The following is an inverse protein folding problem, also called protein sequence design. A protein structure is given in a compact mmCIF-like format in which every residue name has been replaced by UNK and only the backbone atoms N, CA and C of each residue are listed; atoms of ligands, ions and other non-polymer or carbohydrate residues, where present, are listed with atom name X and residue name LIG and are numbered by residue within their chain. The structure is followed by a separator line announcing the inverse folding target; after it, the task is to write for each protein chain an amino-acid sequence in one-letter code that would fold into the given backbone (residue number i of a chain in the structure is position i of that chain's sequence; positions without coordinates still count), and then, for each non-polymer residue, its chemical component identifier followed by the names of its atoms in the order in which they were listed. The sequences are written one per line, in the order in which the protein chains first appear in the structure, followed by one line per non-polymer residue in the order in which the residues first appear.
data_IF_017619210644
#
_entry.id   IF_017619210644
#
_cell.length_a   1.000
_cell.length_b   1.000
_cell.length_c   1.000
_cell.angle_alpha   90.00
_cell.angle_beta   90.00
_cell.angle_gamma   90.00
#
_symmetry.space_group_name_H-M   'P 1'
#
loop_
_entity.id
_entity.type
_entity.pdbx_description
1 polymer ?
#
# COMPACT_ATOMS: atom_id res chain seq x y z
N UNK A 1 47.70 38.63 6.14
CA UNK A 1 47.52 37.51 5.91
C UNK A 1 46.98 36.63 6.54
N UNK A 2 45.81 35.93 6.55
CA UNK A 2 45.15 34.88 7.43
C UNK A 2 46.24 33.84 8.17
N UNK A 3 46.50 33.92 9.55
CA UNK A 3 46.88 32.87 10.08
C UNK A 3 46.23 31.69 10.76
N UNK A 4 46.21 30.77 10.23
CA UNK A 4 45.18 29.78 10.75
C UNK A 4 45.40 28.62 9.71
N UNK A 5 46.15 28.01 8.74
CA UNK A 5 46.85 26.79 8.09
C UNK A 5 47.38 26.24 9.24
N UNK A 6 46.85 25.05 9.48
CA UNK A 6 47.31 24.20 10.03
C UNK A 6 47.99 22.70 9.13
N UNK A 7 48.86 22.28 8.75
CA UNK A 7 49.19 21.16 7.42
C UNK A 7 48.27 20.11 8.02
N UNK A 8 47.41 19.37 7.10
CA UNK A 8 46.87 18.24 7.86
C UNK A 8 48.04 17.11 7.67
N UNK A 9 48.57 16.39 9.13
CA UNK A 9 49.65 15.88 8.92
C UNK A 9 48.92 14.56 8.33
N UNK A 10 49.30 13.68 7.91
CA UNK A 10 49.07 12.22 7.59
C UNK A 10 48.80 11.32 8.70
N UNK A 11 48.80 11.84 9.19
CA UNK A 11 48.21 11.05 11.05
C UNK A 11 46.81 11.51 10.85
N UNK A 12 45.87 12.54 10.50
CA UNK A 12 45.15 12.88 10.58
C UNK A 12 44.00 12.25 9.54
N UNK A 13 44.67 11.54 8.87
CA UNK A 13 44.26 10.40 7.48
C UNK A 13 43.79 9.06 8.25
N UNK A 14 44.52 8.57 9.37
CA UNK A 14 43.98 7.65 9.86
C UNK A 14 42.64 7.73 10.76
N UNK A 15 41.15 7.87 10.16
CA UNK A 15 40.24 7.64 10.16
C UNK A 15 40.12 6.36 11.07
N UNK A 16 40.05 5.95 11.50
CA UNK A 16 39.73 4.46 12.43
C UNK A 16 39.20 3.59 11.20
N UNK A 17 39.81 3.24 10.49
CA UNK A 17 39.20 2.24 9.05
C UNK A 17 38.18 1.45 10.49
N UNK A 18 37.22 1.12 10.29
CA UNK A 18 36.16 0.37 11.47
C UNK A 18 36.19 -1.22 10.91
N UNK A 19 36.77 -1.88 11.89
CA UNK A 19 37.16 -3.06 12.08
C UNK A 19 36.52 -4.34 11.14
N UNK A 20 37.29 -4.76 10.38
CA UNK A 20 36.38 -4.75 8.59
C UNK A 20 35.37 -5.84 9.38
N UNK A 21 34.25 -5.75 8.91
CA UNK A 21 33.41 -6.37 9.45
C UNK A 21 33.63 -8.29 8.94
N UNK A 22 33.37 -9.21 9.39
CA UNK A 22 33.64 -10.38 8.98
C UNK A 22 33.16 -11.09 8.20
N UNK A 23 33.45 -11.63 7.10
CA UNK A 23 32.82 -12.47 6.25
C UNK A 23 31.16 -12.76 5.86
N UNK A 24 31.24 -13.15 7.15
CA UNK A 24 29.64 -13.55 7.94
C UNK A 24 28.69 -12.34 7.90
N UNK A 25 29.16 -11.40 8.44
CA UNK A 25 28.45 -9.91 8.89
C UNK A 25 28.24 -9.25 7.57
N UNK A 26 28.70 -8.90 6.98
CA UNK A 26 29.13 -8.54 5.42
C UNK A 26 27.72 -9.42 4.78
N UNK A 27 27.44 -10.55 4.78
CA UNK A 27 26.91 -11.72 4.02
C UNK A 27 25.13 -11.27 4.95
N UNK A 28 25.43 -11.27 5.82
CA UNK A 28 23.98 -10.99 6.37
C UNK A 28 23.27 -9.80 6.09
N UNK A 29 24.62 -8.43 6.43
CA UNK A 29 23.73 -7.18 6.28
C UNK A 29 23.51 -6.68 4.34
N UNK A 30 23.91 -7.57 3.64
CA UNK A 30 23.59 -7.71 2.38
C UNK A 30 22.21 -8.21 2.15
N UNK A 31 22.05 -9.30 2.87
CA UNK A 31 20.85 -10.21 2.95
C UNK A 31 19.95 -9.19 3.49
N UNK A 32 20.02 -8.48 4.73
CA UNK A 32 18.99 -7.91 4.84
C UNK A 32 18.91 -6.53 4.05
N UNK A 33 19.68 -5.73 3.76
CA UNK A 33 19.39 -4.55 2.63
C UNK A 33 18.50 -5.18 1.32
N UNK A 34 18.90 -6.38 1.01
CA UNK A 34 17.94 -7.25 -0.14
C UNK A 34 16.19 -7.59 0.72
N UNK A 35 16.16 -7.86 1.66
CA UNK A 35 14.89 -8.09 2.30
C UNK A 35 14.27 -6.85 2.38
N UNK A 36 14.78 -5.46 2.83
CA UNK A 36 14.00 -4.32 2.65
C UNK A 36 13.86 -3.66 1.72
N UNK A 37 14.72 -4.00 0.68
CA UNK A 37 14.40 -4.01 -0.81
C UNK A 37 12.97 -4.36 -1.36
N UNK A 38 12.96 -5.87 -1.32
CA UNK A 38 11.68 -6.77 -1.08
C UNK A 38 10.48 -6.25 -0.46
N UNK A 39 10.20 -5.41 0.53
CA UNK A 39 9.55 -5.59 1.57
C UNK A 39 9.02 -4.06 0.99
N UNK A 40 9.89 -3.13 0.51
CA UNK A 40 9.19 -1.35 -0.28
C UNK A 40 8.50 -1.45 -1.43
N UNK A 41 9.23 -2.68 -2.53
CA UNK A 41 8.74 -3.40 -3.63
C UNK A 41 7.16 -3.69 -3.49
N UNK A 42 6.87 -4.33 -2.20
CA UNK A 42 5.26 -5.38 -1.63
C UNK A 42 4.68 -4.24 -1.71
N UNK A 43 5.24 -3.03 -0.05
CA UNK A 43 4.44 -2.01 0.04
C UNK A 43 3.82 -1.04 -1.41
N UNK A 44 4.51 -0.77 -2.34
CA UNK A 44 4.03 0.15 -3.36
C UNK A 44 3.64 -0.73 -4.07
N UNK A 45 2.97 -2.21 -4.57
CA UNK A 45 2.51 -2.69 -5.35
C UNK A 45 0.96 -2.76 -4.52
N UNK A 46 1.23 -3.39 -3.04
CA UNK A 46 -0.41 -2.62 -2.30
C UNK A 46 -0.60 -1.14 -2.42
N UNK A 47 0.10 -0.26 -2.46
CA UNK A 47 -0.31 1.36 -2.75
C UNK A 47 -1.03 1.38 -4.11
N UNK A 48 -0.40 0.75 -5.13
CA UNK A 48 -1.11 0.67 -6.48
C UNK A 48 -2.89 -0.02 -6.67
N UNK A 49 -2.46 -1.05 -6.10
CA UNK A 49 -3.97 -1.40 -5.64
C UNK A 49 -5.04 -0.68 -5.02
N UNK A 50 -4.71 -0.17 -3.62
CA UNK A 50 -5.40 0.66 -3.25
C UNK A 50 -5.69 1.44 -4.12
N UNK A 51 -4.56 2.69 -4.90
CA UNK A 51 -5.42 3.35 -5.87
C UNK A 51 -5.90 2.82 -7.10
N UNK A 52 -5.99 1.92 -7.57
CA UNK A 52 -6.87 1.26 -8.28
C UNK A 52 -8.24 0.93 -8.08
N UNK A 53 -8.71 0.22 -6.51
CA UNK A 53 -9.55 0.20 -6.12
C UNK A 53 -10.34 1.21 -5.83
N UNK A 54 -10.13 2.34 -4.92
CA UNK A 54 -10.51 4.05 -4.78
C UNK A 54 -11.08 4.35 -6.57
N UNK A 55 -10.32 4.88 -7.46
CA UNK A 55 -10.59 5.09 -8.42
C UNK A 55 -11.60 4.18 -9.41
N UNK A 56 -11.37 2.98 -9.09
CA UNK A 56 -13.04 2.23 -9.59
C UNK A 56 -14.20 2.18 -9.27
N UNK A 57 -13.88 2.28 -8.12
CA UNK A 57 -15.11 2.80 -6.96
C UNK A 57 -15.44 4.10 -7.39
N UNK A 58 -14.89 5.33 -7.58
CA UNK A 58 -15.10 6.53 -7.53
C UNK A 58 -16.22 7.00 -9.12
N UNK A 59 -15.39 5.79 -9.98
CA UNK A 59 -15.89 5.97 -11.30
C UNK A 59 -17.19 5.50 -11.24
N UNK A 60 -17.40 4.00 -10.58
CA UNK A 60 -18.60 3.21 -10.75
C UNK A 60 -19.80 4.31 -9.66
N UNK A 61 -18.99 4.72 -8.94
CA UNK A 61 -20.15 5.91 -8.09
C UNK A 61 -20.58 7.23 -8.99
N UNK A 62 -19.72 7.69 -9.20
CA UNK A 62 -19.51 8.70 -10.48
C UNK A 62 -20.55 8.58 -11.86
N UNK A 63 -20.85 7.47 -12.17
CA UNK A 63 -21.62 6.86 -13.51
C UNK A 63 -22.61 6.73 -13.04
N UNK A 64 -23.06 5.95 -11.84
CA UNK A 64 -24.53 5.91 -11.11
C UNK A 64 -25.12 7.21 -11.09
N UNK A 65 -24.34 8.01 -10.64
CA UNK A 65 -25.22 9.52 -9.99
C UNK A 65 -25.46 10.65 -11.30
N UNK A 66 -24.04 10.44 -12.12
CA UNK A 66 -24.17 11.42 -13.71
C UNK A 66 -24.83 10.90 -14.60
N UNK A 67 -24.89 9.69 -14.71
CA UNK A 67 -25.37 9.04 -15.91
C UNK A 67 -26.77 8.18 -15.72
N UNK A 68 -27.37 8.05 -14.33
CA UNK A 68 -28.52 7.87 -13.94
C UNK A 68 -29.97 8.04 -14.83
N UNK A 69 -30.00 9.16 -15.27
CA UNK A 69 -30.90 9.40 -16.20
C UNK A 69 -30.88 9.18 -17.70
N UNK A 70 -30.05 8.73 -18.18
CA UNK A 70 -29.80 8.26 -19.52
C UNK A 70 -31.07 7.11 -20.08
N UNK A 71 -31.59 6.73 -20.69
CA UNK A 71 -32.38 5.59 -21.68
C UNK A 71 -31.42 5.00 -22.02
N UNK A 72 -30.95 3.80 -21.98
CA UNK A 72 -31.79 2.79 -21.04
C UNK A 72 -31.21 2.53 -19.92
N UNK A 73 -31.65 2.64 -18.83
CA UNK A 73 -31.28 3.25 -17.18
C UNK A 73 -30.67 1.60 -17.31
N UNK A 74 -31.21 0.60 -17.01
CA UNK A 74 -30.81 -0.48 -16.87
C UNK A 74 -29.48 -0.89 -17.27
N UNK A 75 -28.31 -0.31 -18.15
CA UNK A 75 -27.28 -0.37 -18.63
C UNK A 75 -26.90 0.43 -17.91
N UNK A 76 -26.40 1.83 -17.48
CA UNK A 76 -26.34 2.32 -17.21
C UNK A 76 -26.05 1.64 -15.47
N UNK A 77 -27.38 1.69 -14.95
CA UNK A 77 -27.27 0.72 -13.46
C UNK A 77 -26.37 -0.32 -13.48
N UNK A 78 -26.04 -1.37 -14.19
CA UNK A 78 -25.55 -2.50 -14.35
C UNK A 78 -24.32 -2.59 -14.71
N UNK A 79 -23.63 -1.71 -15.20
CA UNK A 79 -22.25 -0.98 -15.64
C UNK A 79 -21.59 -0.13 -14.23
N UNK A 80 -22.47 0.64 -13.74
CA UNK A 80 -21.92 1.39 -12.42
C UNK A 80 -21.63 0.11 -11.18
N UNK A 81 -22.86 -0.97 -10.95
CA UNK A 81 -22.57 -2.09 -9.63
C UNK A 81 -21.44 -2.78 -10.42
N UNK A 82 -21.28 -2.82 -11.36
CA UNK A 82 -19.85 -4.10 -12.23
C UNK A 82 -18.60 -3.39 -11.91
N UNK A 83 -18.87 -1.81 -11.87
CA UNK A 83 -17.16 -0.79 -11.59
C UNK A 83 -17.50 -1.05 -10.36
N UNK A 84 -18.43 -0.54 -9.09
CA UNK A 84 -18.29 -0.77 -7.71
C UNK A 84 -17.33 -1.99 -6.93
N UNK A 85 -18.38 -3.29 -7.73
CA UNK A 85 -18.01 -4.64 -7.44
C UNK A 85 -16.71 -4.89 -7.93
N UNK A 86 -16.39 -4.69 -8.61
CA UNK A 86 -14.67 -4.65 -9.35
C UNK A 86 -14.36 -3.62 -7.97
N UNK A 87 -14.21 -2.51 -7.76
CA UNK A 87 -13.61 -1.84 -6.93
C UNK A 87 -13.40 -2.26 -5.26
N UNK A 88 -14.77 -3.12 -4.98
CA UNK A 88 -14.96 -3.95 -3.86
C UNK A 88 -13.74 -4.99 -4.22
N UNK A 89 -14.21 -6.06 -4.81
CA UNK A 89 -12.98 -6.86 -5.30
C UNK A 89 -11.39 -6.64 -5.30
N UNK A 90 -10.78 -5.81 -5.66
CA UNK A 90 -9.62 -5.14 -5.74
C UNK A 90 -9.84 -4.50 -4.02
N UNK A 91 -10.10 -3.89 -3.08
CA UNK A 91 -9.96 -3.52 -1.89
C UNK A 91 -10.19 -5.15 -1.08
N UNK A 92 -10.89 -6.38 -1.45
CA UNK A 92 -10.95 -7.55 -0.95
C UNK A 92 -9.78 -7.99 -0.88
N UNK A 93 -8.87 -8.04 -2.43
CA UNK A 93 -7.86 -8.56 -2.74
C UNK A 93 -6.41 -7.97 -2.27
N UNK A 94 -6.52 -6.69 -1.96
CA UNK A 94 -5.91 -5.93 -1.07
C UNK A 94 -5.78 -6.64 0.11
N UNK A 95 -6.69 -6.59 0.62
CA UNK A 95 -6.89 -7.00 2.07
C UNK A 95 -6.49 -8.23 2.61
N UNK A 96 -6.41 -9.39 1.06
CA UNK A 96 -5.94 -10.55 1.69
C UNK A 96 -4.54 -10.59 1.39
N UNK A 97 -3.89 -9.72 0.30
CA UNK A 97 -2.32 -9.22 0.56
C UNK A 97 -1.87 -8.64 1.50
N UNK A 98 -2.63 -7.88 2.60
CA UNK A 98 -1.88 -7.41 3.52
C UNK A 98 -2.33 -8.93 4.95
N UNK A 99 -3.36 -9.74 4.85
CA UNK A 99 -3.24 -10.21 5.53
C UNK A 99 -2.49 -11.21 5.74
N UNK A 100 -1.53 -11.83 4.84
CA UNK A 100 -1.01 -12.89 4.35
C UNK A 100 0.18 -12.69 5.10
N UNK A 101 0.57 -11.14 4.56
CA UNK A 101 1.65 -10.20 5.33
C UNK A 101 1.37 -10.16 6.38
N UNK A 102 0.48 -10.38 7.13
CA UNK A 102 0.56 -9.63 8.99
C UNK A 102 0.05 -11.27 9.91
N UNK A 103 -0.22 -12.26 9.33
CA UNK A 103 -0.04 -13.03 9.92
C UNK A 103 1.46 -13.53 9.96
N UNK A 104 2.30 -13.67 9.16
CA UNK A 104 3.56 -13.63 9.37
C UNK A 104 4.31 -12.78 10.17
N UNK A 105 3.99 -11.50 9.48
CA UNK A 105 4.76 -10.61 11.00
C UNK A 105 4.66 -10.39 12.51
N UNK A 106 3.06 -10.85 12.70
CA UNK A 106 2.31 -11.26 14.40
C UNK A 106 3.66 -11.76 15.22
N UNK A 107 4.73 -12.54 14.75
CA UNK A 107 5.30 -13.37 15.58
C UNK A 107 6.69 -12.46 15.75
N UNK A 108 7.11 -11.41 15.02
CA UNK A 108 8.43 -10.57 14.83
C UNK A 108 8.33 -9.40 15.61
N UNK A 109 6.92 -9.00 16.63
CA UNK A 109 7.10 -7.78 16.95
C UNK A 109 6.89 -5.89 16.55
N UNK A 110 6.97 -6.42 15.16
CA UNK A 110 6.96 -5.20 13.99
C UNK A 110 5.70 -4.24 14.49
N UNK A 111 5.90 -3.43 14.57
CA UNK A 111 4.13 -2.69 14.93
C UNK A 111 3.73 -1.83 13.24
N UNK A 112 2.80 -3.00 12.43
CA UNK A 112 2.38 -2.28 11.52
C UNK A 112 0.87 -2.04 12.31
N UNK A 113 0.31 -1.07 11.61
CA UNK A 113 -1.23 -0.55 11.00
C UNK A 113 -2.26 -1.40 12.03
N UNK A 114 -2.99 -1.26 12.72
CA UNK A 114 -3.78 -2.12 13.61
C UNK A 114 -4.60 -2.56 12.92
N UNK A 115 -5.05 -4.01 12.69
CA UNK A 115 -5.63 -4.93 11.99
C UNK A 115 -7.29 -4.93 11.86
N UNK A 116 -7.34 -3.93 13.10
CA UNK A 116 -9.11 -3.67 12.92
C UNK A 116 -9.39 -2.28 11.64
N UNK A 117 -8.60 -1.11 11.41
CA UNK A 117 -9.02 -0.18 10.83
C UNK A 117 -9.14 -1.21 9.49
N UNK A 118 -8.38 -1.88 9.50
CA UNK A 118 -8.31 -2.20 7.65
C UNK A 118 -9.52 -3.20 7.70
N UNK A 119 -10.00 -3.99 9.09
CA UNK A 119 -11.38 -4.45 8.42
C UNK A 119 -12.45 -3.14 9.14
N UNK A 120 -12.57 -2.62 9.50
CA UNK A 120 -13.35 -1.26 9.47
C UNK A 120 -13.91 -0.86 8.22
N UNK A 121 -12.37 -0.60 7.44
CA UNK A 121 -12.59 -0.10 5.75
C UNK A 121 -13.44 -0.81 4.87
N UNK A 122 -12.66 -1.87 4.71
CA UNK A 122 -13.52 -3.25 4.01
C UNK A 122 -15.02 -3.32 4.40
N UNK A 123 -15.39 -3.34 5.60
CA UNK A 123 -16.63 -3.27 5.92
C UNK A 123 -17.49 -1.91 5.60
N UNK A 124 -16.93 -0.79 5.96
CA UNK A 124 -17.44 0.03 5.53
C UNK A 124 -18.10 0.00 3.82
N UNK A 125 -16.88 0.12 2.99
CA UNK A 125 -16.91 -0.05 1.90
C UNK A 125 -18.09 -1.47 1.21
N UNK A 126 -17.77 -2.54 1.73
CA UNK A 126 -18.96 -3.38 1.57
C UNK A 126 -20.23 -3.40 1.61
N UNK A 127 -20.31 -2.20 2.81
CA UNK A 127 -21.79 -1.62 3.18
C UNK A 127 -22.26 -0.37 2.30
N UNK A 128 -21.24 0.36 2.05
CA UNK A 128 -21.61 1.45 0.59
C UNK A 128 -21.90 0.99 -0.58
N UNK A 129 -20.77 -0.30 -0.94
CA UNK A 129 -21.47 -0.82 -2.52
C UNK A 129 -23.06 -1.42 -2.09
N UNK A 130 -23.03 -2.43 -1.09
CA UNK A 130 -24.57 -2.99 -0.81
C UNK A 130 -25.78 -1.82 -0.64
N UNK A 131 -25.38 -0.07 -0.38
CA UNK A 131 -25.95 0.58 -0.03
C UNK A 131 -26.52 1.38 -1.53
N UNK A 132 -25.67 1.34 -2.42
CA UNK A 132 -25.39 1.63 -3.58
C UNK A 132 -26.14 0.89 -4.25
N UNK A 133 -26.00 -0.63 -4.16
CA UNK A 133 -26.89 -1.76 -4.91
C UNK A 133 -28.55 -1.14 -4.41
N UNK A 134 -28.68 -1.30 -3.36
CA UNK A 134 -29.81 -1.35 -3.04
C UNK A 134 -30.44 0.06 -3.26
N UNK A 135 -30.15 1.61 -3.75
CA UNK A 135 -30.44 2.18 -4.26
C UNK A 135 -30.81 1.93 -5.67
N UNK A 136 -29.99 2.12 -6.41
CA UNK A 136 -29.15 1.59 -7.85
C UNK A 136 -31.32 0.49 -8.12
N UNK A 137 -31.13 -0.48 -7.29
CA UNK A 137 -32.43 -1.40 -7.42
C UNK A 137 -33.40 -1.27 -6.67
N UNK A 138 -33.72 -0.06 -6.22
CA UNK A 138 -34.55 -0.03 -5.45
C UNK A 138 -35.73 1.48 -6.03
N UNK A 139 -35.03 1.53 -6.81
CA UNK A 139 -35.71 2.86 -7.99
C UNK A 139 -36.50 2.14 -9.32
#
# INVERSE_FOLDING_TARGET
MPKGWSPMTDDDAREEDPDPLTKQELAEERTDWALERTLLAKQRTFAAWLRTGLASTAVGFGAAQLLGDLEPQWVVKSASALLVLAGAAIFVLGFVGYSDTFRKLRKDGVKGFHPWIVGAVTAAMLLGAGLLLFAVLGE
#
